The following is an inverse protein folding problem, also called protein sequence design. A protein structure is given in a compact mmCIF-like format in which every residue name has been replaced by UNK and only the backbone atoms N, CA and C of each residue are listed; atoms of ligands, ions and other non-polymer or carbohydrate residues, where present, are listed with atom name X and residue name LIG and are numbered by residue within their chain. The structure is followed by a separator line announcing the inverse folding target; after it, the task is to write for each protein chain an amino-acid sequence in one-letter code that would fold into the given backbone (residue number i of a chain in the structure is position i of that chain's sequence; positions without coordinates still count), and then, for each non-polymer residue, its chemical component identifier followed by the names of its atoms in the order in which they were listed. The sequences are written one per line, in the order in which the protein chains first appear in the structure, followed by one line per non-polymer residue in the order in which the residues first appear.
data_IF_361724795033
#
_entry.id   IF_361724795033
#
_cell.length_a   1.000
_cell.length_b   1.000
_cell.length_c   1.000
_cell.angle_alpha   90.00
_cell.angle_beta   90.00
_cell.angle_gamma   90.00
#
_symmetry.space_group_name_H-M   'P 1'
#
loop_
_entity.id
_entity.type
_entity.pdbx_description
1 polymer ?
#
# COMPACT_ATOMS: atom_id res chain seq x y z
N UNK A 1 5.77 -6.91 16.85
CA UNK A 1 6.35 -7.99 17.53
C UNK A 1 6.26 -9.36 17.15
N UNK A 2 5.61 -9.84 15.84
CA UNK A 2 5.88 -11.00 15.43
C UNK A 2 6.98 -11.18 14.41
N UNK A 3 7.37 -10.10 13.71
CA UNK A 3 8.60 -10.17 12.85
C UNK A 3 9.50 -10.94 13.96
N UNK A 4 9.67 -10.47 15.08
CA UNK A 4 10.95 -10.56 16.21
C UNK A 4 10.82 -12.18 16.50
N UNK A 5 9.75 -12.74 16.62
CA UNK A 5 9.78 -13.79 17.10
C UNK A 5 9.85 -14.73 15.54
N UNK A 6 9.49 -14.87 14.63
CA UNK A 6 9.60 -15.29 13.71
C UNK A 6 11.69 -15.54 13.09
N UNK A 7 12.38 -13.85 13.47
CA UNK A 7 13.30 -14.01 13.04
C UNK A 7 14.02 -14.90 14.29
N UNK A 8 13.87 -14.90 15.72
CA UNK A 8 14.05 -16.01 17.10
C UNK A 8 14.46 -17.41 16.52
N UNK A 9 12.70 -17.38 15.83
CA UNK A 9 12.65 -18.82 15.62
C UNK A 9 13.13 -19.94 14.35
N UNK A 10 13.39 -18.50 13.25
CA UNK A 10 14.52 -19.07 12.34
C UNK A 10 16.35 -19.38 12.61
N UNK A 11 16.43 -18.55 13.62
CA UNK A 11 17.93 -18.48 14.06
C UNK A 11 18.09 -19.63 14.86
N UNK A 12 16.99 -20.16 15.69
CA UNK A 12 17.16 -21.25 16.59
C UNK A 12 16.92 -22.71 15.55
N UNK A 13 16.22 -22.75 14.53
CA UNK A 13 15.84 -23.97 13.61
C UNK A 13 17.24 -23.89 12.62
N UNK A 14 17.58 -22.67 12.17
CA UNK A 14 19.09 -22.37 11.77
C UNK A 14 20.31 -23.14 12.21
N UNK A 15 20.42 -22.64 13.31
CA UNK A 15 21.10 -23.67 14.54
C UNK A 15 21.18 -25.27 14.48
N UNK A 16 19.98 -25.58 13.94
CA UNK A 16 19.63 -27.01 13.98
C UNK A 16 19.83 -27.85 13.07
N UNK A 17 20.07 -27.09 11.70
CA UNK A 17 20.31 -27.46 10.58
C UNK A 17 21.35 -27.06 10.12
N UNK A 18 22.23 -26.63 10.72
CA UNK A 18 23.99 -26.66 10.44
C UNK A 18 24.57 -26.24 9.06
N UNK A 19 25.35 -26.96 8.46
CA UNK A 19 25.82 -26.58 6.91
C UNK A 19 24.75 -27.41 6.34
N UNK A 20 24.12 -27.80 6.37
CA UNK A 20 22.94 -28.75 5.67
C UNK A 20 22.23 -27.22 3.92
N UNK A 21 22.80 -27.63 3.07
CA UNK A 21 22.26 -27.42 2.15
C UNK A 21 20.77 -26.58 1.85
N UNK A 22 20.26 -25.68 2.65
CA UNK A 22 19.01 -25.16 2.28
C UNK A 22 18.06 -25.19 0.71
N UNK A 23 16.91 -25.57 0.76
CA UNK A 23 16.41 -26.00 -0.68
C UNK A 23 16.49 -24.14 -1.46
N UNK A 24 16.61 -23.58 -2.41
CA UNK A 24 16.96 -22.35 -2.82
C UNK A 24 15.13 -22.71 -3.08
N UNK A 25 15.02 -21.59 -3.46
CA UNK A 25 13.42 -21.55 -4.45
C UNK A 25 14.09 -20.83 -5.97
N UNK A 26 12.99 -21.86 -6.57
CA UNK A 26 13.24 -21.66 -7.97
C UNK A 26 12.46 -20.58 -8.32
N UNK A 27 13.19 -19.99 -9.78
CA UNK A 27 13.36 -18.72 -10.08
C UNK A 27 12.17 -18.21 -9.78
N UNK A 28 11.15 -18.59 -10.70
CA UNK A 28 9.55 -18.16 -10.25
C UNK A 28 9.26 -18.08 -9.31
N UNK A 29 9.31 -18.50 -8.40
CA UNK A 29 8.78 -18.20 -6.82
C UNK A 29 9.71 -17.33 -6.26
N UNK A 30 10.85 -16.51 -6.78
CA UNK A 30 11.93 -15.53 -6.24
C UNK A 30 11.60 -14.71 -6.96
N UNK A 31 11.13 -14.55 -8.04
CA UNK A 31 10.08 -13.44 -9.04
C UNK A 31 8.91 -13.08 -8.49
N UNK A 32 7.80 -14.16 -7.98
CA UNK A 32 6.78 -13.49 -7.46
C UNK A 32 7.03 -13.17 -6.18
N UNK A 33 7.70 -13.63 -5.59
CA UNK A 33 8.06 -12.80 -4.35
C UNK A 33 8.32 -11.26 -4.17
N UNK A 34 9.63 -10.99 -5.62
CA UNK A 34 10.31 -9.80 -5.16
C UNK A 34 8.83 -8.94 -6.20
N UNK A 35 8.08 -9.60 -6.69
CA UNK A 35 7.10 -8.85 -7.63
C UNK A 35 5.74 -8.27 -6.24
N UNK A 36 5.51 -9.21 -5.46
CA UNK A 36 4.24 -9.28 -4.30
C UNK A 36 5.49 -7.91 -3.46
N UNK A 37 6.78 -8.07 -3.09
CA UNK A 37 7.49 -6.93 -2.39
C UNK A 37 7.28 -5.07 -3.25
N UNK A 38 7.41 -5.22 -4.63
CA UNK A 38 6.75 -3.98 -5.45
C UNK A 38 5.44 -3.41 -5.17
N UNK A 39 4.37 -4.69 -5.41
CA UNK A 39 3.14 -4.21 -5.46
C UNK A 39 2.66 -3.77 -3.79
N UNK A 40 3.15 -4.51 -2.67
CA UNK A 40 3.15 -3.60 -1.58
C UNK A 40 3.72 -2.55 -1.62
N UNK A 41 4.62 -1.70 -2.24
CA UNK A 41 4.97 -0.70 -2.12
C UNK A 41 4.51 0.06 -2.52
N UNK A 42 3.94 -0.38 -3.98
CA UNK A 42 3.23 0.47 -5.03
C UNK A 42 1.57 0.71 -4.04
N UNK A 43 0.90 -0.14 -4.01
CA UNK A 43 -0.20 0.22 -3.29
C UNK A 43 -0.38 1.33 -1.68
N UNK A 44 0.83 0.98 -0.81
CA UNK A 44 1.10 1.74 -0.17
C UNK A 44 1.24 2.96 -0.33
N UNK A 45 2.18 3.75 -0.95
CA UNK A 45 1.94 5.01 -1.82
C UNK A 45 1.42 5.46 -2.51
N UNK A 46 0.15 4.56 -3.29
CA UNK A 46 -1.30 5.10 -3.93
C UNK A 46 -2.00 5.71 -3.23
N UNK A 47 -2.40 4.63 -2.11
CA UNK A 47 -2.82 4.91 -1.12
C UNK A 47 -2.17 6.52 0.06
N UNK A 48 -1.28 6.66 0.22
CA UNK A 48 -0.44 7.80 0.87
C UNK A 48 -0.90 9.25 -0.16
N UNK A 49 -0.72 8.89 -1.25
CA UNK A 49 -0.60 9.87 -2.50
C UNK A 49 -2.16 10.08 -2.80
N UNK A 50 -2.86 9.50 -2.55
CA UNK A 50 -4.68 9.63 -3.12
C UNK A 50 -4.98 10.50 -1.76
N UNK A 51 -4.37 10.30 -0.44
CA UNK A 51 -5.08 10.58 0.65
C UNK A 51 -4.89 11.94 0.68
N UNK A 52 -3.24 12.01 0.21
CA UNK A 52 -2.88 13.77 0.21
C UNK A 52 -3.24 14.86 -0.71
N UNK A 53 -3.92 14.03 -1.74
CA UNK A 53 -4.64 14.41 -3.50
C UNK A 53 -6.01 14.92 -3.07
N UNK A 54 -6.97 14.19 -2.10
CA UNK A 54 -8.03 14.58 -1.79
C UNK A 54 -8.17 15.65 -0.27
N UNK A 55 -7.34 15.37 0.18
CA UNK A 55 -7.24 16.61 1.32
C UNK A 55 -7.10 18.01 0.77
N UNK A 56 -5.65 17.95 -0.69
CA UNK A 56 -5.43 18.97 -0.92
C UNK A 56 -6.83 19.71 -1.53
N UNK A 57 -7.73 18.90 -2.34
CA UNK A 57 -8.44 19.33 -2.71
C UNK A 57 -9.43 19.50 -2.48
N UNK A 58 -9.95 19.19 -1.15
CA UNK A 58 -10.93 19.41 -0.11
C UNK A 58 -10.26 20.69 0.48
N UNK A 59 -8.89 21.29 0.53
CA UNK A 59 -8.58 22.77 0.97
C UNK A 59 -8.81 23.74 -0.54
N UNK A 60 -8.40 23.03 -1.58
CA UNK A 60 -8.59 24.16 -2.59
C UNK A 60 -10.25 24.69 -2.55
N UNK A 61 -11.22 23.24 -2.67
CA UNK A 61 -12.60 24.34 -2.54
C UNK A 61 -13.12 24.70 -1.22
N UNK A 62 -12.37 24.50 0.35
CA UNK A 62 -12.58 25.68 0.97
C UNK A 62 -12.30 27.23 0.78
N UNK A 63 -11.31 27.17 -0.10
CA UNK A 63 -10.58 28.58 -0.56
C UNK A 63 -10.92 29.47 -1.89
N UNK A 64 -11.81 28.36 -2.64
CA UNK A 64 -12.69 28.76 -3.51
C UNK A 64 -14.32 29.58 -2.96
N UNK A 65 -14.62 28.86 -1.97
CA UNK A 65 -15.62 29.44 -1.31
C UNK A 65 -15.95 30.14 -0.83
N UNK A 66 -14.66 30.75 -0.22
CA UNK A 66 -14.18 32.08 0.98
C UNK A 66 -13.86 33.14 -0.54
N UNK A 67 -13.04 32.64 -1.72
CA UNK A 67 -12.59 33.47 -2.48
C UNK A 67 -14.08 34.24 -3.47
N UNK A 68 -14.84 33.13 -3.18
CA UNK A 68 -16.30 33.70 -4.06
C UNK A 68 -17.30 34.43 -3.34
N UNK A 69 -17.57 34.36 -1.54
CA UNK A 69 -17.75 35.10 -1.16
C UNK A 69 -17.55 36.43 -0.99
N UNK A 70 -16.19 36.53 -1.09
CA UNK A 70 -15.55 38.02 -1.23
C UNK A 70 -15.72 38.64 -2.09
N UNK A 71 -15.53 37.77 -3.35
CA UNK A 71 -16.21 38.54 -4.44
C UNK A 71 -17.49 39.10 -4.45
N UNK A 72 -18.33 38.30 -4.01
CA UNK A 72 -19.98 38.57 -4.03
C UNK A 72 -20.05 40.14 -2.73
N UNK A 73 -19.16 40.03 -1.71
CA UNK A 73 -19.39 41.16 -0.68
C UNK A 73 -18.45 42.55 -1.51
N UNK A 74 -17.32 41.98 -2.34
CA UNK A 74 -17.12 43.53 -3.25
C UNK A 74 -18.06 43.65 -3.92
N UNK A 75 -18.51 42.97 -5.02
CA UNK A 75 -19.50 42.86 -5.64
C UNK A 75 -20.69 44.22 -5.23
N UNK A 76 -20.89 43.80 -4.41
CA UNK A 76 -21.93 44.78 -3.44
C UNK A 76 -21.60 46.55 -3.33
N UNK A 77 -20.24 46.47 -3.47
CA UNK A 77 -19.77 47.94 -3.62
C UNK A 77 -20.16 48.81 -4.69
N UNK A 78 -20.32 47.73 -5.81
CA UNK A 78 -19.79 48.44 -7.23
C UNK A 78 -21.63 48.03 -7.69
N UNK A 79 -23.04 48.37 -6.97
CA UNK A 79 -24.35 47.70 -7.97
C UNK A 79 -24.54 48.28 -8.89
N UNK A 80 -24.62 47.77 -9.83
CA UNK A 80 -24.92 47.69 -11.43
C UNK A 80 -24.07 48.56 -12.20
N UNK A 81 -22.61 47.93 -11.83
CA UNK A 81 -21.64 48.50 -12.76
C UNK A 81 -21.57 46.99 -13.53
N UNK A 82 -20.89 47.02 -14.76
CA UNK A 82 -20.04 46.08 -15.15
C UNK A 82 -19.54 45.10 -14.31
N UNK A 83 -18.58 45.86 -13.58
CA UNK A 83 -17.55 45.11 -12.51
C UNK A 83 -18.10 44.22 -11.61
N UNK A 84 -18.76 44.76 -11.19
CA UNK A 84 -20.25 44.16 -10.19
C UNK A 84 -20.78 42.82 -10.57
N UNK A 85 -21.35 43.13 -12.19
CA UNK A 85 -21.45 41.68 -12.45
C UNK A 85 -20.56 40.81 -12.96
N UNK A 86 -19.65 41.06 -13.28
CA UNK A 86 -18.40 40.34 -13.81
C UNK A 86 -18.32 39.54 -12.22
N UNK A 87 -17.96 39.91 -11.18
CA UNK A 87 -17.42 39.53 -9.57
C UNK A 87 -18.94 38.75 -9.64
N UNK A 88 -20.13 38.97 -9.68
CA UNK A 88 -21.24 38.15 -9.40
C UNK A 88 -20.91 37.10 -10.07
N UNK A 89 -20.69 36.73 -11.25
CA UNK A 89 -20.51 35.59 -12.68
C UNK A 89 -19.19 35.07 -11.76
N UNK A 90 -18.41 35.66 -11.69
CA UNK A 90 -16.95 34.95 -11.14
C UNK A 90 -17.14 33.93 -9.98
N UNK A 91 -17.94 34.98 -9.04
CA UNK A 91 -18.18 33.72 -7.30
C UNK A 91 -18.71 32.98 -8.35
N UNK A 92 -19.56 32.96 -8.41
CA UNK A 92 -20.67 31.56 -9.16
C UNK A 92 -19.76 30.75 -9.71
N UNK A 93 -18.81 30.92 -10.46
CA UNK A 93 -18.05 30.04 -11.17
C UNK A 93 -17.50 29.25 -9.94
N UNK A 94 -16.53 30.22 -9.15
CA UNK A 94 -15.97 29.59 -8.06
C UNK A 94 -16.64 28.69 -7.26
N UNK A 95 -17.38 28.74 -7.05
CA UNK A 95 -18.61 27.98 -6.52
C UNK A 95 -18.75 26.79 -6.97
N UNK A 96 -19.01 26.92 -8.01
CA UNK A 96 -19.39 26.18 -8.85
C UNK A 96 -17.69 25.09 -9.14
N UNK A 97 -16.77 25.73 -9.17
CA UNK A 97 -15.28 25.01 -9.34
C UNK A 97 -14.81 24.57 -7.96
N UNK A 98 -15.88 25.26 -6.61
CA UNK A 98 -15.63 24.33 -5.81
C UNK A 98 -16.27 23.36 -4.89
N UNK A 99 -17.66 23.42 -5.16
CA UNK A 99 -18.61 22.40 -5.42
C UNK A 99 -17.82 21.00 -6.26
N UNK A 100 -17.41 21.12 -7.28
CA UNK A 100 -16.49 20.24 -7.81
C UNK A 100 -15.49 19.59 -7.63
N UNK A 101 -14.74 20.19 -6.88
CA UNK A 101 -13.31 20.08 -5.88
C UNK A 101 -14.06 18.99 -4.58
N UNK A 102 -14.93 19.60 -4.23
CA UNK A 102 -15.39 18.61 -3.05
C UNK A 102 -15.99 16.84 -3.44
N UNK A 103 -16.34 17.07 -5.01
CA UNK A 103 -17.06 15.58 -4.85
C UNK A 103 -15.78 14.90 -5.64
N UNK A 104 -14.95 15.61 -5.90
CA UNK A 104 -13.85 15.25 -6.24
C UNK A 104 -13.12 14.61 -5.19
N UNK A 105 -12.94 15.14 -4.36
CA UNK A 105 -12.35 14.56 -2.74
C UNK A 105 -12.77 13.72 -2.46
N UNK A 106 -13.96 13.93 -2.17
CA UNK A 106 -14.79 12.84 -1.73
C UNK A 106 -14.94 10.84 -2.41
N UNK A 107 -15.13 11.25 -3.59
CA UNK A 107 -15.14 9.92 -4.66
C UNK A 107 -13.41 9.30 -4.70
N UNK A 108 -12.38 10.46 -4.60
CA UNK A 108 -10.82 9.93 -4.14
C UNK A 108 -11.00 9.44 -3.19
N UNK A 109 -11.33 9.65 -1.90
CA UNK A 109 -11.32 9.03 -0.59
C UNK A 109 -12.22 7.75 -1.15
N UNK A 110 -13.48 7.63 -1.20
CA UNK A 110 -14.26 6.79 -1.35
C UNK A 110 -13.54 5.24 -2.05
N UNK A 111 -13.32 5.67 -3.49
CA UNK A 111 -13.16 4.79 -4.30
C UNK A 111 -11.47 4.37 -4.44
N UNK A 112 -10.88 5.22 -4.39
CA UNK A 112 -9.32 5.11 -4.33
C UNK A 112 -8.40 4.48 -3.03
N UNK A 113 -8.93 5.84 -2.12
CA UNK A 113 -8.21 5.40 -0.88
C UNK A 113 -8.59 4.30 -0.16
N UNK A 114 -9.71 3.87 -0.22
CA UNK A 114 -10.56 2.19 0.40
C UNK A 114 -10.09 0.96 -0.68
N UNK A 115 -10.20 1.48 -1.56
CA UNK A 115 -9.77 0.53 -2.38
C UNK A 115 -8.67 0.07 -1.91
N UNK A 116 -7.23 0.93 -2.43
CA UNK A 116 -6.23 0.20 -2.20
C UNK A 116 -5.61 0.02 -0.42
N UNK A 117 -6.83 0.24 0.49
CA UNK A 117 -6.76 -0.37 1.89
C UNK A 117 -7.32 -2.06 2.06
N UNK A 118 -8.21 -1.80 0.90
CA UNK A 118 -9.04 -3.66 1.17
C UNK A 118 -7.94 -4.28 0.28
N UNK A 119 -7.25 -4.24 -1.11
CA UNK A 119 -6.19 -4.70 -1.34
C UNK A 119 -4.95 -5.29 -0.16
N UNK A 120 -4.68 -4.21 0.22
CA UNK A 120 -3.80 -4.19 1.36
C UNK A 120 -4.12 -5.09 2.60
N UNK A 121 -4.88 -5.12 3.05
CA UNK A 121 -5.78 -5.88 4.59
C UNK A 121 -6.17 -7.41 3.90
N UNK A 122 -6.94 -7.34 2.81
CA UNK A 122 -7.33 -8.84 1.74
C UNK A 122 -6.19 -9.12 1.32
N UNK A 123 -5.70 -8.91 -0.17
CA UNK A 123 -4.77 -9.48 -0.77
C UNK A 123 -3.58 -9.78 -0.09
N UNK A 124 -2.81 -8.49 -0.17
CA UNK A 124 -1.52 -8.87 0.16
C UNK A 124 -1.01 -8.94 1.52
N UNK A 125 -1.97 -8.91 2.25
CA UNK A 125 -1.90 -9.73 3.81
C UNK A 125 -2.16 -11.52 3.52
N UNK A 126 -2.55 -11.52 2.82
CA UNK A 126 -3.03 -13.40 2.44
C UNK A 126 -1.40 -13.68 1.62
N UNK A 127 -1.60 -12.92 0.85
CA UNK A 127 -0.16 -13.10 -0.15
C UNK A 127 1.38 -13.26 0.56
N UNK A 128 1.18 -11.94 2.17
CA UNK A 128 2.21 -12.51 2.89
C UNK A 128 2.15 -13.60 3.95
N UNK A 129 0.64 -13.92 3.98
CA UNK A 129 0.45 -15.34 5.24
C UNK A 129 1.13 -16.32 4.43
N UNK A 130 0.92 -16.38 2.96
CA UNK A 130 0.59 -17.67 2.10
C UNK A 130 2.68 -17.72 2.70
N UNK A 131 3.20 -16.69 1.62
CA UNK A 131 4.56 -16.51 1.57
C UNK A 131 5.12 -16.90 3.24
N UNK A 132 4.95 -16.60 3.73
CA UNK A 132 5.60 -16.70 5.20
C UNK A 132 5.34 -18.66 5.60
N UNK A 133 4.15 -19.25 5.38
CA UNK A 133 3.56 -19.93 5.51
C UNK A 133 4.22 -21.21 4.42
N UNK A 134 4.47 -20.83 3.23
CA UNK A 134 5.45 -21.58 2.60
C UNK A 134 6.99 -22.02 2.87
N UNK A 135 7.45 -20.80 3.42
CA UNK A 135 8.72 -20.44 4.02
C UNK A 135 8.48 -21.33 5.21
N UNK A 136 8.12 -21.68 5.75
CA UNK A 136 7.91 -22.02 7.19
C UNK A 136 8.11 -24.00 6.32
N UNK A 137 7.15 -24.44 5.66
CA UNK A 137 7.13 -25.60 5.05
C UNK A 137 8.20 -25.82 4.05
N UNK A 138 9.11 -24.99 3.74
CA UNK A 138 10.53 -25.39 2.77
C UNK A 138 11.41 -25.56 4.19
N UNK A 139 11.37 -24.87 4.96
CA UNK A 139 12.45 -24.94 6.33
C UNK A 139 12.12 -26.61 6.92
N UNK A 140 10.61 -26.83 6.95
CA UNK A 140 10.56 -28.42 8.04
C UNK A 140 10.64 -29.49 6.41
N UNK A 141 10.69 -29.41 5.36
CA UNK A 141 10.67 -30.18 4.25
C UNK A 141 13.12 -30.26 4.72
N UNK A 142 13.67 -28.96 4.56
CA UNK A 142 15.15 -29.26 4.44
C UNK A 142 15.28 -30.29 6.05
N UNK A 143 14.76 -29.65 7.31
CA UNK A 143 15.08 -30.84 8.71
C UNK A 143 14.84 -31.84 8.29
N UNK A 144 13.98 -32.36 7.33
CA UNK A 144 13.26 -34.02 7.63
C UNK A 144 14.34 -34.48 6.19
N UNK A 145 14.62 -33.82 4.86
CA UNK A 145 16.04 -34.21 4.44
C UNK A 145 17.35 -34.58 4.75
N UNK A 146 17.46 -33.59 6.00
CA UNK A 146 18.60 -33.67 6.28
C UNK A 146 18.67 -34.93 7.36
N UNK A 147 17.92 -35.32 8.26
CA UNK A 147 17.43 -36.57 8.86
C UNK A 147 17.53 -37.56 8.62
N UNK A 148 17.42 -37.85 6.97
CA UNK A 148 17.14 -38.71 6.34
C UNK A 148 17.82 -39.36 5.35
N UNK A 149 19.01 -38.25 5.32
CA UNK A 149 20.49 -38.67 4.79
C UNK A 149 21.19 -38.92 6.15
N UNK A 150 21.11 -38.34 7.12
CA UNK A 150 21.77 -38.69 8.24
C UNK A 150 21.72 -40.27 9.07
N UNK A 151 20.27 -40.19 8.52
CA UNK A 151 20.10 -42.11 8.56
C UNK A 151 19.99 -43.02 7.40
N UNK A 152 20.78 -42.37 6.39
CA UNK A 152 21.12 -43.27 5.35
C UNK A 152 22.03 -44.44 5.73
N UNK A 153 22.32 -45.69 5.56
CA UNK A 153 23.31 -46.28 5.68
C UNK A 153 25.03 -45.67 4.90
N UNK A 154 25.65 -45.16 5.46
CA UNK A 154 27.41 -44.80 4.90
C UNK A 154 28.07 -46.05 4.17
N UNK A 155 28.04 -46.28 2.92
CA UNK A 155 28.57 -47.78 2.19
C UNK A 155 29.93 -47.77 3.10
N UNK A 156 30.19 -48.68 3.66
CA UNK A 156 31.25 -49.32 3.83
C UNK A 156 32.46 -49.24 2.32
N UNK A 157 33.31 -48.14 2.76
CA UNK A 157 34.63 -48.37 2.20
C UNK A 157 34.95 -49.91 1.66
N UNK A 158 34.89 -50.49 0.80
CA UNK A 158 36.21 -51.96 0.33
C UNK A 158 36.99 -51.53 0.34
N UNK A 159 37.80 -51.70 1.89
CA UNK A 159 39.19 -51.97 2.42
C UNK A 159 40.02 -53.27 1.22
#
# INVERSE_FOLDING_TARGET
AMAGFLAARMRKVQEAIGTATVTEDPEDVKDVKAHLKQLKTLNTNLSKYSKQYAQYQAKLAQTGDKLAESLLEYSALYPQSPLGEALVRTAETEQALSSLRHAYASEMTEILVNQFRRTLEEDLKRASELKTKQEEARLQFDIHLKKYKDLQPKSDDPK
#
